data_IF_330079836234
#
_entry.id   IF_330079836234
#
_cell.length_a   1.000
_cell.length_b   1.000
_cell.length_c   1.000
_cell.angle_alpha   90.00
_cell.angle_beta   90.00
_cell.angle_gamma   90.00
#
_symmetry.space_group_name_H-M   'P 1'
#
loop_
_entity.id
_entity.type
_entity.pdbx_description
1 polymer ?
#
# COMPACT_ATOMS: atom_id res chain seq x y z
N UNK A 1 -23.68 -9.66 -4.74
CA UNK A 1 -23.38 -8.53 -4.05
C UNK A 1 -23.05 -7.68 -5.29
N UNK A 2 -23.73 -6.78 -5.71
CA UNK A 2 -23.25 -5.84 -7.20
C UNK A 2 -23.00 -3.98 -6.51
N UNK A 3 -22.36 -3.29 -6.33
CA UNK A 3 -22.22 -2.00 -5.73
C UNK A 3 -22.33 -1.20 -6.80
N UNK A 4 -23.20 -1.08 -7.59
CA UNK A 4 -23.21 0.51 -8.40
C UNK A 4 -22.44 0.72 -8.44
N UNK A 5 -22.00 1.50 -10.08
CA UNK A 5 -21.95 2.83 -10.70
C UNK A 5 -20.46 3.71 -10.33
N UNK A 6 -19.58 3.52 -11.67
CA UNK A 6 -18.78 4.41 -12.21
C UNK A 6 -17.51 4.98 -11.46
N UNK A 7 -16.90 4.00 -12.11
CA UNK A 7 -15.21 4.30 -11.37
C UNK A 7 -14.18 3.13 -10.49
N UNK A 8 -13.70 2.11 -11.06
CA UNK A 8 -13.75 1.00 -10.29
C UNK A 8 -12.17 1.57 -9.13
N UNK A 9 -12.49 2.14 -8.47
CA UNK A 9 -10.95 2.05 -7.64
C UNK A 9 -10.72 1.23 -6.80
N UNK A 10 -10.16 0.22 -6.93
CA UNK A 10 -9.59 -0.98 -6.00
C UNK A 10 -8.79 -0.02 -4.76
N UNK A 11 -9.36 -0.09 -3.70
CA UNK A 11 -8.26 0.91 -2.83
C UNK A 11 -7.16 0.78 -2.72
N UNK A 12 -6.60 1.97 -2.56
CA UNK A 12 -5.38 2.24 -2.39
C UNK A 12 -4.67 2.40 -1.55
N UNK A 13 -3.57 1.24 -1.27
CA UNK A 13 -2.96 1.71 0.70
C UNK A 13 -2.49 3.03 0.70
N UNK A 14 -2.50 3.01 1.77
CA UNK A 14 -2.22 4.73 2.49
C UNK A 14 -0.74 4.31 3.64
N UNK A 15 0.38 5.03 3.64
CA UNK A 15 1.03 4.94 4.47
C UNK A 15 0.76 5.99 5.53
N UNK A 16 0.66 5.38 6.82
CA UNK A 16 1.11 6.68 7.76
C UNK A 16 2.68 7.23 7.96
N UNK A 17 2.89 8.24 7.70
CA UNK A 17 4.59 8.91 8.02
C UNK A 17 4.71 9.05 9.26
N UNK A 18 3.98 9.21 10.20
CA UNK A 18 3.70 9.52 11.95
C UNK A 18 4.52 7.93 12.27
N UNK A 19 3.69 7.09 12.01
CA UNK A 19 3.95 5.76 12.07
C UNK A 19 5.63 5.05 11.50
N UNK A 20 5.23 5.31 10.13
CA UNK A 20 6.92 4.72 9.21
C UNK A 20 7.76 5.12 10.13
N UNK A 21 8.61 3.98 9.77
CA UNK A 21 9.91 3.80 10.99
C UNK A 21 11.06 3.73 9.38
N UNK A 22 10.61 3.63 8.29
CA UNK A 22 11.51 3.56 6.85
C UNK A 22 12.58 2.24 7.05
N UNK A 23 11.51 1.06 7.26
CA UNK A 23 12.24 0.11 7.50
C UNK A 23 12.11 -0.59 6.10
N UNK A 24 11.79 -0.04 5.20
CA UNK A 24 11.85 -0.29 3.41
C UNK A 24 10.98 -1.72 3.18
N UNK A 25 10.47 -2.56 4.13
CA UNK A 25 10.04 -4.10 3.95
C UNK A 25 9.20 -3.54 3.00
N UNK A 26 7.66 -3.14 2.93
CA UNK A 26 6.89 -2.56 1.94
C UNK A 26 6.95 -2.14 0.44
N UNK A 27 8.23 -1.61 0.20
CA UNK A 27 9.46 -1.40 -1.03
C UNK A 27 9.91 -2.95 -1.58
N UNK A 28 10.44 -3.68 -0.34
CA UNK A 28 10.70 -5.10 -0.78
C UNK A 28 9.88 -6.29 -1.64
N UNK A 29 8.41 -5.99 -0.73
CA UNK A 29 7.53 -7.07 -1.06
C UNK A 29 6.83 -6.41 -2.64
N UNK A 30 6.33 -4.97 -2.61
CA UNK A 30 5.66 -4.52 -2.93
C UNK A 30 6.36 -3.09 -3.98
N UNK A 31 7.25 -3.52 -4.70
CA UNK A 31 8.53 -2.16 -5.08
C UNK A 31 7.42 -1.47 -6.27
N UNK A 32 6.50 -2.03 -7.10
CA UNK A 32 5.69 -1.64 -7.64
C UNK A 32 4.33 -0.64 -6.95
N UNK A 33 4.26 -0.48 -5.51
CA UNK A 33 3.51 0.21 -4.68
C UNK A 33 3.57 0.62 -4.06
N UNK A 34 5.11 1.04 -3.09
CA UNK A 34 5.87 1.76 -2.57
C UNK A 34 7.18 1.85 -2.65
N UNK A 35 7.41 3.27 -2.83
CA UNK A 35 8.33 3.73 -3.05
C UNK A 35 9.33 4.93 -1.41
N UNK A 36 10.43 4.59 -1.48
CA UNK A 36 11.01 5.29 -0.67
C UNK A 36 11.19 6.53 -0.78
N UNK A 37 10.91 7.90 -0.02
CA UNK A 37 10.95 9.32 -0.44
C UNK A 37 11.67 9.97 1.03
N UNK A 38 13.02 9.81 0.88
CA UNK A 38 13.79 9.97 2.21
C UNK A 38 13.51 8.93 3.59
N UNK A 39 13.62 9.75 4.61
CA UNK A 39 13.25 8.18 5.87
C UNK A 39 11.66 7.68 5.46
N UNK A 40 10.93 7.83 4.48
CA UNK A 40 9.67 7.62 4.82
C UNK A 40 9.03 6.62 3.51
N UNK A 41 8.08 6.10 3.57
CA UNK A 41 7.57 4.84 2.55
C UNK A 41 5.93 5.88 2.11
N UNK A 42 5.87 5.63 0.54
CA UNK A 42 4.53 6.07 0.39
C UNK A 42 3.96 5.29 -0.80
N UNK A 43 2.90 5.11 -0.72
CA UNK A 43 2.37 4.59 -1.76
C UNK A 43 1.76 5.14 -3.30
N UNK A 44 2.31 4.55 -3.86
CA UNK A 44 1.93 5.41 -5.41
C UNK A 44 1.36 4.30 -6.38
N UNK A 45 1.07 4.29 -7.31
CA UNK A 45 0.58 3.70 -8.61
C UNK A 45 -0.64 2.63 -8.25
N UNK A 46 -1.65 2.40 -7.51
CA UNK A 46 -2.17 1.68 -6.89
C UNK A 46 -3.83 1.40 -8.24
N UNK A 47 -3.22 1.57 -9.18
CA UNK A 47 -4.37 1.36 -10.92
C UNK A 47 -4.50 0.50 -11.17
N UNK A 48 -3.40 -0.80 -10.42
CA UNK A 48 -2.90 -2.07 -11.10
C UNK A 48 -3.69 -2.81 -11.16
N UNK A 49 -4.86 -2.84 -10.59
CA UNK A 49 -6.08 -3.87 -10.17
C UNK A 49 -6.01 -4.42 -9.16
N UNK A 50 -6.49 -6.06 -9.01
CA UNK A 50 -6.48 -7.42 -8.42
C UNK A 50 -4.64 -7.53 -8.39
N UNK A 51 -4.41 -7.73 -9.17
CA UNK A 51 -3.13 -8.66 -9.22
C UNK A 51 -1.61 -7.65 -8.11
N UNK A 52 -2.12 -6.76 -7.56
CA UNK A 52 -1.57 -6.27 -6.80
C UNK A 52 -1.76 -6.26 -4.99
N UNK A 53 -2.96 -6.62 -4.77
CA UNK A 53 -3.70 -6.79 -3.96
C UNK A 53 -3.20 -7.42 -2.71
N UNK A 54 -2.66 -8.90 -3.25
CA UNK A 54 -1.90 -9.99 -2.30
C UNK A 54 -0.48 -9.45 -1.77
N UNK A 55 0.38 -8.52 -2.74
CA UNK A 55 1.60 -8.00 -2.00
C UNK A 55 1.45 -6.75 -1.14
N UNK A 56 0.27 -6.07 -1.42
CA UNK A 56 -0.12 -4.84 -0.35
C UNK A 56 -0.56 -5.64 0.86
N UNK A 57 -1.53 -6.86 0.76
CA UNK A 57 -1.88 -7.37 1.90
C UNK A 57 -0.78 -7.70 2.63
N UNK A 58 -0.01 -8.51 1.90
CA UNK A 58 1.49 -9.15 2.84
C UNK A 58 2.49 -7.55 3.50
N UNK A 59 2.49 -6.43 2.34
CA UNK A 59 2.57 -5.43 3.40
C UNK A 59 2.21 -4.86 4.47
N UNK A 60 1.04 -4.57 4.40
CA UNK A 60 -0.06 -4.33 5.33
C UNK A 60 0.57 -4.94 6.81
N UNK A 61 -0.06 -6.40 6.58
CA UNK A 61 0.83 -7.60 7.64
C UNK A 61 2.09 -7.46 8.18
N UNK A 62 2.92 -6.93 7.47
CA UNK A 62 4.52 -7.30 7.40
C UNK A 62 4.33 -6.05 8.20
N UNK A 63 4.50 -4.91 8.03
CA UNK A 63 4.88 -3.54 8.49
C UNK A 63 5.28 -3.85 10.18
N UNK A 64 6.38 -3.72 10.66
CA UNK A 64 6.69 -4.01 12.44
C UNK A 64 5.77 -3.14 13.36
N UNK A 65 5.21 -1.81 12.56
CA UNK A 65 4.99 -0.45 13.22
C UNK A 65 3.40 -0.31 12.56
N UNK A 66 3.12 -1.04 12.26
CA UNK A 66 1.63 -1.28 11.41
C UNK A 66 1.02 0.21 11.02
N UNK A 67 1.89 0.58 9.76
CA UNK A 67 1.68 2.05 9.67
C UNK A 67 1.36 2.02 8.08
N UNK A 68 0.65 0.84 7.93
CA UNK A 68 0.47 0.74 6.53
C UNK A 68 -1.46 0.27 6.41
N UNK A 69 -1.99 0.69 5.90
CA UNK A 69 -3.72 0.19 5.89
C UNK A 69 -4.60 0.62 4.31
N UNK A 70 -5.52 0.05 4.17
CA UNK A 70 -6.55 -0.04 2.99
C UNK A 70 -7.36 1.62 3.25
N UNK A 71 -7.45 2.19 2.63
CA UNK A 71 -8.43 3.44 2.70
C UNK A 71 -9.29 3.20 1.67
#
# INVERSE_FOLDING_TARGET
MIDKGGFIVMSMPEVDSDLCTGCETCVSLAPDVFEMQGDKAFAYGADKGQSLRDQVQESIDTCPVEAISWK
#
